data_IF_156472264927
#
_entry.id   IF_156472264927
#
_cell.length_a   1.000
_cell.length_b   1.000
_cell.length_c   1.000
_cell.angle_alpha   90.00
_cell.angle_beta   90.00
_cell.angle_gamma   90.00
#
_symmetry.space_group_name_H-M   'P 1'
#
loop_
_entity.id
_entity.type
_entity.pdbx_description
1 polymer ?
#
# COMPACT_ATOMS: atom_id res chain seq x y z
N UNK A 1 -4.65 28.56 7.58
CA UNK A 1 -5.95 28.81 6.39
C UNK A 1 -5.60 29.46 5.39
N UNK A 2 -6.05 29.04 4.30
CA UNK A 2 -5.92 29.60 2.84
C UNK A 2 -6.51 31.30 3.15
N UNK A 3 -5.77 32.25 2.40
CA UNK A 3 -6.44 33.39 2.28
C UNK A 3 -8.10 33.15 1.65
N UNK A 4 -8.81 34.32 1.03
CA UNK A 4 -9.85 34.37 0.16
C UNK A 4 -10.00 35.52 -0.30
N UNK A 5 -10.60 35.78 -1.42
CA UNK A 5 -11.08 36.85 -2.04
C UNK A 5 -12.31 36.38 -2.63
N UNK A 6 -13.05 37.49 -2.38
CA UNK A 6 -14.66 37.60 -2.81
C UNK A 6 -15.22 38.95 -2.63
N UNK A 7 -15.66 39.23 -4.03
CA UNK A 7 -16.44 40.40 -3.85
C UNK A 7 -17.80 40.34 -4.21
N UNK A 8 -18.54 41.12 -3.29
CA UNK A 8 -20.17 41.60 -3.45
C UNK A 8 -20.73 43.16 -4.07
N UNK A 9 -21.60 43.22 -4.94
CA UNK A 9 -22.09 44.48 -4.99
C UNK A 9 -23.01 44.87 -3.36
N UNK A 10 -22.70 46.34 -3.48
CA UNK A 10 -23.22 46.86 -2.16
C UNK A 10 -24.47 47.18 -2.94
N UNK A 11 -25.29 48.34 -2.04
CA UNK A 11 -26.63 48.92 -2.02
C UNK A 11 -26.59 49.94 -3.69
N UNK A 12 -25.53 50.70 -3.47
CA UNK A 12 -25.12 51.10 -4.67
C UNK A 12 -25.01 50.84 -6.19
N UNK A 13 -24.66 49.62 -6.56
CA UNK A 13 -24.24 48.67 -6.95
C UNK A 13 -22.87 48.85 -7.34
N UNK A 14 -21.91 49.46 -6.44
CA UNK A 14 -20.15 49.22 -6.54
C UNK A 14 -20.15 47.77 -6.12
N UNK A 15 -18.65 47.92 -6.61
CA UNK A 15 -18.24 45.98 -6.25
C UNK A 15 -17.34 46.40 -4.97
N UNK A 16 -17.81 45.82 -4.12
CA UNK A 16 -16.93 46.09 -2.92
C UNK A 16 -16.11 44.58 -2.88
N UNK A 17 -15.10 44.44 -2.37
CA UNK A 17 -14.17 43.43 -2.64
C UNK A 17 -13.49 43.64 -1.06
N UNK A 18 -13.91 41.98 -0.45
CA UNK A 18 -13.33 41.87 0.88
C UNK A 18 -11.77 40.66 0.73
N UNK A 19 -10.83 40.83 1.58
CA UNK A 19 -9.68 40.17 1.32
C UNK A 19 -9.70 39.72 2.93
N UNK A 20 -9.52 38.55 2.97
CA UNK A 20 -9.34 37.86 3.91
C UNK A 20 -7.70 36.77 3.85
N UNK A 21 -6.57 38.01 4.85
CA UNK A 21 -5.42 37.02 4.79
C UNK A 21 -5.12 36.01 4.35
N UNK A 22 -4.19 34.93 3.89
CA UNK A 22 -3.36 34.03 4.69
C UNK A 22 -3.00 33.98 6.07
N UNK A 23 -3.53 32.87 6.83
CA UNK A 23 -2.72 33.14 7.87
C UNK A 23 -1.47 31.70 7.92
N UNK A 24 -0.44 32.27 8.30
CA UNK A 24 0.60 31.69 8.67
C UNK A 24 -0.09 29.89 9.40
N UNK A 25 0.47 28.66 8.57
CA UNK A 25 0.58 27.14 8.93
C UNK A 25 1.02 26.94 10.78
N UNK A 26 0.67 26.35 11.19
CA UNK A 26 1.31 26.00 12.47
C UNK A 26 2.69 24.92 12.02
N UNK A 27 3.31 24.36 11.95
CA UNK A 27 4.50 23.56 12.24
C UNK A 27 4.02 22.56 12.76
N UNK A 28 4.79 21.11 11.77
CA UNK A 28 4.16 19.53 11.97
C UNK A 28 5.40 18.85 12.09
N UNK A 29 5.71 18.26 13.42
CA UNK A 29 6.85 17.63 13.63
C UNK A 29 6.66 15.61 13.42
N UNK A 30 7.49 15.27 12.28
CA UNK A 30 7.13 14.25 12.39
C UNK A 30 8.20 13.32 12.86
N UNK A 31 8.36 11.81 12.64
CA UNK A 31 9.21 11.34 13.40
C UNK A 31 10.41 10.40 12.09
N UNK A 32 9.64 11.08 10.73
CA UNK A 32 10.28 10.31 9.64
C UNK A 32 11.89 10.78 9.98
N UNK A 33 13.31 10.11 9.56
CA UNK A 33 13.95 10.39 9.39
C UNK A 33 14.94 10.64 8.10
N UNK A 34 15.52 11.92 7.35
CA UNK A 34 15.51 12.18 5.98
C UNK A 34 16.02 11.30 5.58
N UNK A 35 17.07 10.45 6.20
CA UNK A 35 18.17 9.81 6.23
C UNK A 35 17.85 8.19 5.57
N UNK A 36 16.76 7.69 6.53
CA UNK A 36 15.95 6.51 5.86
C UNK A 36 14.70 7.09 4.65
N UNK A 37 14.50 7.90 4.63
CA UNK A 37 13.41 8.65 3.87
C UNK A 37 14.22 8.59 2.02
N UNK A 38 15.72 9.00 1.99
CA UNK A 38 16.95 8.98 1.02
C UNK A 38 17.09 7.56 0.41
N UNK A 39 17.35 6.77 1.63
CA UNK A 39 17.41 5.21 1.55
C UNK A 39 16.39 4.34 0.62
N UNK A 40 15.16 4.95 1.57
CA UNK A 40 13.41 3.84 0.69
C UNK A 40 13.80 4.48 -0.96
N UNK A 41 13.80 5.70 -1.24
CA UNK A 41 13.72 6.33 -2.38
C UNK A 41 14.84 5.70 -3.91
N UNK A 42 15.84 6.12 -3.31
CA UNK A 42 17.40 5.16 -3.87
C UNK A 42 16.72 3.40 -4.32
N UNK A 43 16.07 3.19 -3.12
CA UNK A 43 15.98 1.41 -3.32
C UNK A 43 14.40 1.57 -4.00
N UNK A 44 13.66 2.13 -3.63
CA UNK A 44 12.59 1.91 -4.64
C UNK A 44 13.20 2.42 -6.34
N UNK A 45 13.97 3.15 -6.41
CA UNK A 45 14.22 3.82 -7.83
C UNK A 45 14.91 2.36 -8.61
N UNK A 46 16.53 2.36 -8.03
CA UNK A 46 17.17 0.75 -8.13
C UNK A 46 16.19 -0.37 -8.41
N UNK A 47 15.54 -0.51 -7.55
CA UNK A 47 14.36 -1.61 -8.23
C UNK A 47 13.42 -1.45 -9.07
N UNK A 48 13.05 -0.43 -9.65
CA UNK A 48 12.43 0.21 -10.81
C UNK A 48 13.21 -0.20 -11.89
N UNK A 49 14.46 0.47 -11.78
CA UNK A 49 15.33 0.23 -12.64
C UNK A 49 16.21 -1.24 -13.66
N UNK A 50 16.08 -2.09 -12.33
CA UNK A 50 16.30 -3.75 -12.42
C UNK A 50 14.93 -4.50 -13.32
N UNK A 51 13.73 -3.79 -12.95
CA UNK A 51 13.21 -4.81 -13.11
C UNK A 51 12.73 -3.68 -14.74
N UNK A 52 12.97 -2.99 -15.12
CA UNK A 52 12.87 -2.42 -16.19
C UNK A 52 13.62 -3.30 -17.25
N UNK A 53 14.86 -3.60 -17.10
CA UNK A 53 15.71 -4.32 -17.62
C UNK A 53 15.75 -5.60 -17.57
N UNK A 54 14.91 -6.30 -16.68
CA UNK A 54 14.70 -7.72 -16.93
C UNK A 54 13.51 -7.63 -17.64
N UNK A 55 12.72 -7.00 -18.02
CA UNK A 55 11.67 -6.65 -18.61
C UNK A 55 11.97 -6.76 -19.97
N UNK A 56 12.80 -6.53 -20.61
CA UNK A 56 13.60 -5.80 -22.05
C UNK A 56 13.34 -4.96 -22.18
N UNK A 57 13.71 -3.67 -21.32
CA UNK A 57 13.58 -2.05 -21.65
C UNK A 57 14.95 -1.94 -21.65
N UNK A 58 16.03 -1.56 -22.66
CA UNK A 58 17.05 -0.37 -23.28
C UNK A 58 16.70 0.94 -23.27
N UNK A 59 17.79 1.65 -23.28
CA UNK A 59 18.34 3.37 -23.34
C UNK A 59 17.16 3.77 -24.40
N UNK A 60 16.80 3.16 -25.68
CA UNK A 60 16.32 3.62 -26.62
C UNK A 60 14.65 3.82 -25.98
N UNK A 61 13.97 2.88 -24.87
CA UNK A 61 12.70 3.10 -24.69
C UNK A 61 12.19 4.59 -24.52
N UNK A 62 11.10 5.28 -24.55
CA UNK A 62 10.93 5.89 -24.20
C UNK A 62 10.19 6.07 -22.55
N UNK A 63 9.86 7.00 -22.10
CA UNK A 63 9.55 7.14 -20.63
C UNK A 63 8.15 6.29 -20.65
N UNK A 64 7.17 6.35 -21.44
CA UNK A 64 6.15 5.19 -21.51
C UNK A 64 6.03 4.12 -21.33
N UNK A 65 6.72 3.68 -21.59
CA UNK A 65 7.68 2.34 -22.51
C UNK A 65 8.24 1.48 -21.04
N UNK A 66 9.02 2.90 -20.72
CA UNK A 66 9.64 2.45 -19.43
C UNK A 66 8.51 1.74 -18.25
N UNK A 67 7.74 2.47 -18.07
CA UNK A 67 6.62 2.55 -16.94
C UNK A 67 5.97 1.19 -17.13
N UNK A 68 5.56 1.02 -18.33
CA UNK A 68 4.62 -0.13 -18.51
C UNK A 68 5.45 -1.44 -18.62
N UNK A 69 6.81 -1.10 -18.42
CA UNK A 69 7.57 -2.67 -17.85
C UNK A 69 8.39 -2.68 -16.50
N UNK A 70 8.02 -1.61 -15.84
CA UNK A 70 8.26 -1.28 -14.18
C UNK A 70 7.40 -2.21 -13.25
N UNK A 71 7.27 -2.43 -12.60
CA UNK A 71 6.83 -2.47 -10.71
C UNK A 71 5.34 -1.90 -11.00
N UNK A 72 4.43 -2.08 -11.04
CA UNK A 72 2.60 -1.31 -11.41
C UNK A 72 2.89 -0.22 -10.50
N UNK A 73 3.10 -0.76 -8.82
CA UNK A 73 3.27 0.17 -7.58
C UNK A 73 4.19 -0.30 -6.49
N UNK A 74 4.73 0.13 -5.91
CA UNK A 74 5.78 0.35 -4.90
C UNK A 74 5.81 0.92 -3.04
N UNK A 75 5.00 0.11 -2.73
CA UNK A 75 5.50 0.91 -1.23
C UNK A 75 6.02 0.33 -0.25
N UNK A 76 7.19 1.32 0.43
CA UNK A 76 8.11 1.27 1.61
C UNK A 76 7.26 2.33 3.04
N UNK A 77 7.44 0.79 3.97
CA UNK A 77 7.21 1.68 5.19
C UNK A 77 8.28 1.13 6.02
N UNK A 78 8.69 2.05 6.79
CA UNK A 78 10.04 1.55 7.84
C UNK A 78 9.30 2.24 8.96
N UNK A 79 9.36 1.14 9.94
CA UNK A 79 8.59 1.99 11.34
C UNK A 79 9.69 0.79 12.73
N UNK A 80 9.81 1.48 13.85
CA UNK A 80 10.20 1.20 15.21
C UNK A 80 9.30 0.53 15.74
N UNK A 81 9.36 -1.00 15.47
CA UNK A 81 8.57 -1.99 16.23
C UNK A 81 8.35 -1.79 17.89
N UNK A 82 8.64 -1.36 18.49
CA UNK A 82 9.34 -0.65 20.14
C UNK A 82 7.96 0.20 20.44
N UNK A 83 8.01 1.63 19.68
CA UNK A 83 7.21 3.08 19.94
C UNK A 83 5.89 2.79 18.82
N UNK A 84 6.17 2.42 17.38
CA UNK A 84 5.43 2.36 16.47
C UNK A 84 5.70 3.92 15.66
N UNK A 85 6.80 4.45 15.90
CA UNK A 85 7.24 5.52 14.70
C UNK A 85 7.16 5.24 13.90
N UNK A 86 6.57 5.61 12.09
CA UNK A 86 7.29 5.34 11.24
C UNK A 86 8.56 6.62 10.62
N UNK A 87 9.60 5.71 10.72
CA UNK A 87 10.79 6.26 10.50
C UNK A 87 10.78 7.21 8.91
N UNK A 88 10.30 6.30 7.83
CA UNK A 88 10.15 6.25 6.53
C UNK A 88 9.43 6.16 5.64
N UNK A 89 8.84 6.14 4.79
CA UNK A 89 7.14 5.87 4.08
C UNK A 89 7.29 6.41 2.50
N UNK A 90 7.77 5.90 1.78
CA UNK A 90 7.79 6.11 0.22
C UNK A 90 7.07 5.12 -0.42
N UNK A 91 6.84 5.85 -1.83
CA UNK A 91 6.03 5.01 -2.37
C UNK A 91 6.77 5.11 -4.58
N UNK A 92 6.58 4.13 -5.35
CA UNK A 92 7.14 4.31 -6.60
C UNK A 92 6.27 5.93 -7.51
N UNK A 93 5.37 6.17 -6.50
CA UNK A 93 4.57 7.47 -7.33
C UNK A 93 5.01 8.34 -6.60
N UNK A 94 5.21 9.61 -7.20
CA UNK A 94 5.68 10.70 -6.34
C UNK A 94 5.59 11.68 -6.68
N UNK A 95 4.81 12.68 -6.42
CA UNK A 95 5.10 14.07 -6.70
C UNK A 95 6.05 14.70 -5.82
N UNK A 96 6.52 16.62 -6.49
CA UNK A 96 7.27 17.26 -5.80
C UNK A 96 6.62 18.22 -5.21
N UNK A 97 6.71 17.97 -3.82
CA UNK A 97 6.01 18.64 -2.62
C UNK A 97 5.80 20.44 -2.65
N UNK A 98 7.10 20.69 -3.62
CA UNK A 98 7.84 22.39 -4.13
C UNK A 98 6.56 22.57 -5.04
N UNK A 99 6.10 21.79 -5.87
CA UNK A 99 5.63 21.73 -6.69
C UNK A 99 4.44 21.33 -7.34
N UNK A 100 3.55 20.69 -6.24
CA UNK A 100 2.20 19.67 -5.91
C UNK A 100 1.33 19.65 -7.39
N UNK A 101 1.59 20.46 -7.88
CA UNK A 101 0.87 20.86 -9.40
C UNK A 101 1.25 20.63 -10.52
N UNK A 102 1.77 19.96 -10.39
CA UNK A 102 2.70 19.31 -11.75
C UNK A 102 2.22 18.52 -12.18
N UNK A 103 1.92 18.50 -13.15
CA UNK A 103 1.26 17.37 -13.92
C UNK A 103 2.14 16.76 -15.04
N UNK A 104 3.58 17.06 -15.57
CA UNK A 104 4.28 16.85 -16.33
C UNK A 104 4.88 15.25 -16.06
N UNK A 105 5.58 15.47 -15.07
CA UNK A 105 5.94 14.09 -14.97
C UNK A 105 4.90 12.91 -15.44
N UNK A 106 3.65 12.98 -15.24
CA UNK A 106 2.53 11.88 -14.89
C UNK A 106 2.02 11.94 -16.52
N UNK A 107 1.88 12.90 -17.10
CA UNK A 107 0.96 13.18 -18.21
C UNK A 107 1.72 13.79 -19.43
N UNK A 108 1.29 13.77 -20.27
CA UNK A 108 1.61 14.45 -21.61
C UNK A 108 1.49 15.99 -21.75
N UNK A 109 1.96 16.93 -22.31
CA UNK A 109 1.54 17.82 -22.39
C UNK A 109 0.62 18.35 -23.13
N UNK A 110 0.28 17.25 -24.39
CA UNK A 110 -1.02 17.41 -24.85
C UNK A 110 -2.37 17.02 -24.02
N UNK A 111 -2.04 15.90 -23.45
CA UNK A 111 -3.28 15.34 -22.31
C UNK A 111 -3.24 16.24 -21.53
N UNK A 112 -2.47 17.04 -20.47
CA UNK A 112 -2.82 18.31 -19.86
C UNK A 112 -3.89 19.51 -20.54
N UNK A 113 -3.22 19.65 -21.57
CA UNK A 113 -3.86 21.16 -22.46
C UNK A 113 -5.19 20.32 -22.99
N UNK A 114 -5.68 19.29 -22.62
CA UNK A 114 -7.07 19.07 -23.12
C UNK A 114 -8.06 18.42 -22.03
N UNK A 115 -6.99 18.40 -20.54
CA UNK A 115 -8.14 18.39 -19.01
C UNK A 115 -8.75 19.89 -19.00
N UNK A 116 -10.40 19.60 -18.43
CA UNK A 116 -11.09 20.03 -17.89
C UNK A 116 -10.70 20.42 -16.69
N UNK A 117 -11.32 21.57 -15.86
CA UNK A 117 -10.61 21.73 -14.13
C UNK A 117 -11.31 20.47 -13.51
N UNK A 118 -12.29 20.06 -14.34
CA UNK A 118 -12.27 18.54 -13.61
C UNK A 118 -11.91 17.18 -13.67
N UNK A 119 -11.20 16.87 -14.49
CA UNK A 119 -10.20 15.97 -15.07
C UNK A 119 -8.88 16.32 -14.64
N UNK A 120 -8.34 18.10 -14.18
CA UNK A 120 -7.45 18.72 -13.97
C UNK A 120 -7.37 17.84 -12.46
N UNK A 121 -8.32 17.91 -11.76
CA UNK A 121 -8.40 18.09 -10.23
C UNK A 121 -8.79 16.56 -10.01
N UNK A 122 -9.41 15.82 -11.01
CA UNK A 122 -9.25 14.11 -10.65
C UNK A 122 -7.57 13.69 -10.93
N UNK A 123 -7.20 14.20 -11.57
CA UNK A 123 -5.79 13.52 -12.03
C UNK A 123 -4.73 14.13 -10.85
N UNK A 124 -4.67 15.31 -10.08
CA UNK A 124 -3.86 15.99 -9.10
C UNK A 124 -4.80 15.06 -8.14
N UNK A 125 -5.64 14.79 -7.51
CA UNK A 125 -5.94 13.82 -6.76
C UNK A 125 -5.66 12.67 -6.56
N UNK A 126 -5.29 12.06 -8.18
CA UNK A 126 -4.62 11.27 -8.11
C UNK A 126 -2.98 10.76 -8.02
N UNK A 127 -2.27 11.60 -8.42
CA UNK A 127 -0.82 11.44 -7.71
C UNK A 127 -0.62 12.08 -6.09
N UNK A 128 -1.42 12.64 -5.80
CA UNK A 128 -1.31 13.11 -4.29
C UNK A 128 -2.14 12.13 -3.62
N UNK A 129 -1.92 11.15 -3.95
CA UNK A 129 -2.53 9.74 -3.20
C UNK A 129 -1.00 8.92 -2.85
N UNK A 130 -1.08 8.91 -1.44
CA UNK A 130 0.04 7.83 -0.82
C UNK A 130 -0.19 6.30 -1.22
N UNK A 131 0.27 5.38 -1.87
CA UNK A 131 -0.19 3.95 -1.65
C UNK A 131 0.02 3.24 -1.00
N UNK A 132 1.28 4.28 -0.03
CA UNK A 132 1.11 2.86 1.42
C UNK A 132 -0.31 2.98 2.50
N UNK A 133 -0.86 4.06 1.93
CA UNK A 133 -2.32 4.25 3.08
C UNK A 133 -3.36 4.22 2.59
N UNK A 134 -3.44 4.39 0.90
CA UNK A 134 -5.01 5.01 0.18
C UNK A 134 -4.63 3.41 -0.30
N UNK A 135 -4.30 2.40 -0.75
CA UNK A 135 -4.69 1.43 -1.44
C UNK A 135 -5.18 0.30 -0.71
N UNK A 136 -5.36 -0.55 -0.97
CA UNK A 136 -5.93 -1.78 -0.72
C UNK A 136 -5.43 -2.85 -1.94
N UNK A 137 -4.20 -4.07 -1.30
CA UNK A 137 -4.04 -5.08 -2.01
C UNK A 137 -4.18 -6.14 -1.09
N UNK A 138 -3.72 -7.43 -1.99
CA UNK A 138 -3.90 -8.83 -1.65
C UNK A 138 -2.81 -9.29 -0.83
N UNK A 139 -2.23 -9.26 0.45
CA UNK A 139 -1.17 -9.57 1.27
C UNK A 139 -0.64 -10.67 0.83
N UNK A 140 -1.56 -11.70 0.50
CA UNK A 140 -0.81 -13.00 0.66
C UNK A 140 -0.39 -13.53 2.07
N UNK A 141 0.65 -14.53 1.59
CA UNK A 141 1.71 -15.07 2.34
C UNK A 141 2.29 -14.07 3.75
N UNK A 142 2.32 -12.94 3.48
CA UNK A 142 2.59 -12.05 4.68
C UNK A 142 0.72 -12.07 5.52
N UNK A 143 0.44 -12.31 5.20
CA UNK A 143 -0.61 -12.31 6.45
C UNK A 143 -0.88 -13.42 6.88
N UNK A 144 -0.19 -14.47 6.81
CA UNK A 144 0.08 -15.61 7.69
C UNK A 144 0.47 -15.61 8.83
N UNK A 145 1.15 -15.50 9.24
CA UNK A 145 2.01 -14.99 10.65
C UNK A 145 0.90 -14.00 11.96
N UNK A 146 0.60 -12.99 11.05
CA UNK A 146 -0.96 -12.48 11.81
C UNK A 146 -2.17 -13.16 12.60
N UNK A 147 -2.67 -14.09 11.54
CA UNK A 147 -3.48 -15.19 11.49
C UNK A 147 -3.43 -16.31 12.29
N UNK A 148 -2.23 -16.77 12.29
CA UNK A 148 -1.57 -17.97 13.61
C UNK A 148 -1.43 -17.25 14.97
N UNK A 149 -0.81 -15.82 14.84
CA UNK A 149 -0.46 -15.13 15.99
C UNK A 149 -2.31 -14.63 16.88
N UNK A 150 -3.44 -14.24 15.79
CA UNK A 150 -4.94 -14.72 16.52
C UNK A 150 -5.45 -15.72 16.73
N UNK A 151 -4.81 -17.33 16.06
CA UNK A 151 -5.76 -18.65 16.44
C UNK A 151 -4.69 -18.59 17.92
N UNK A 152 -3.46 -18.44 18.46
CA UNK A 152 -3.15 -18.67 19.50
C UNK A 152 -3.80 -17.91 20.77
N UNK A 153 -4.24 -16.58 20.59
CA UNK A 153 -5.05 -15.81 21.04
C UNK A 153 -6.36 -16.20 21.41
N UNK A 154 -7.03 -16.87 20.36
CA UNK A 154 -8.16 -17.17 20.84
C UNK A 154 -7.71 -19.28 21.52
N UNK A 155 -7.00 -19.41 21.81
CA UNK A 155 -6.53 -20.64 22.51
C UNK A 155 -7.04 -21.67 21.46
N UNK A 156 -7.21 -22.06 20.32
CA UNK A 156 -7.55 -22.82 19.07
C UNK A 156 -6.44 -23.84 18.28
N UNK A 157 -5.55 -23.00 18.78
CA UNK A 157 -4.31 -24.04 18.55
C UNK A 157 -3.10 -23.07 19.22
N UNK A 158 -2.05 -24.24 19.61
CA UNK A 158 -0.88 -24.45 20.71
C UNK A 158 0.61 -25.56 19.74
N UNK A 159 1.75 -24.82 20.47
CA UNK A 159 2.58 -24.96 19.98
C UNK A 159 2.91 -26.76 19.72
N UNK A 160 2.08 -27.46 19.99
CA UNK A 160 2.04 -29.03 20.06
C UNK A 160 1.02 -29.42 18.77
N UNK A 161 -0.62 -28.82 18.19
CA UNK A 161 -1.11 -28.69 17.45
C UNK A 161 -0.35 -29.38 16.09
N UNK A 162 -0.91 -30.26 15.65
CA UNK A 162 -0.40 -30.94 14.41
C UNK A 162 -1.64 -30.29 13.35
N UNK A 163 -1.00 -30.47 12.33
CA UNK A 163 -1.39 -30.33 10.91
C UNK A 163 -0.99 -30.71 9.95
N UNK A 164 -1.71 -31.35 8.69
CA UNK A 164 -1.11 -32.28 8.31
C UNK A 164 -1.16 -31.62 6.42
N UNK A 165 -0.51 -32.17 6.04
CA UNK A 165 -0.67 -31.03 4.62
C UNK A 165 -0.58 -32.41 3.31
N UNK A 166 -1.34 -32.43 3.02
CA UNK A 166 -1.12 -33.79 1.65
C UNK A 166 -1.07 -32.65 0.06
N UNK A 167 -0.70 -31.66 0.36
CA UNK A 167 0.08 -30.43 -0.90
C UNK A 167 -1.38 -30.12 -1.40
N UNK A 168 -2.40 -30.10 -0.99
CA UNK A 168 -3.34 -29.66 -1.17
C UNK A 168 -4.55 -29.98 -0.21
N UNK A 169 -5.62 -28.75 -0.05
CA UNK A 169 -6.64 -29.01 1.12
C UNK A 169 -8.22 -28.53 -0.17
N UNK A 170 -9.47 -29.32 0.86
CA UNK A 170 -10.41 -29.26 -0.45
C UNK A 170 -11.41 -27.74 1.01
N UNK A 171 -11.54 -27.04 0.13
CA UNK A 171 -12.84 -26.03 0.79
C UNK A 171 -13.60 -25.96 0.07
N UNK A 172 -14.99 -26.25 0.91
CA UNK A 172 -16.50 -25.91 0.13
C UNK A 172 -16.72 -26.87 -1.67
N UNK A 173 -15.77 -27.59 -1.64
CA UNK A 173 -15.63 -28.93 -2.84
C UNK A 173 -14.60 -28.47 -4.10
N UNK A 174 -14.22 -27.56 -3.36
CA UNK A 174 -12.87 -26.68 -4.49
C UNK A 174 -11.24 -27.25 -3.39
N UNK A 175 -10.76 -28.09 -4.42
CA UNK A 175 -9.56 -28.19 -4.15
C UNK A 175 -8.73 -27.27 -4.26
N UNK A 176 -8.07 -26.74 -3.25
CA UNK A 176 -7.22 -25.46 -3.28
C UNK A 176 -5.15 -26.43 -2.66
N UNK A 177 -4.39 -25.72 -3.86
CA UNK A 177 -3.44 -26.35 -3.60
C UNK A 177 -2.78 -25.32 -2.63
N UNK A 178 -1.59 -26.33 -2.16
CA UNK A 178 -0.35 -25.58 -1.66
C UNK A 178 0.56 -25.67 -2.34
N UNK A 179 1.77 -25.05 -2.00
CA UNK A 179 2.78 -24.60 -2.76
C UNK A 179 4.38 -26.05 -3.00
N UNK A 180 3.83 -26.88 -2.13
CA UNK A 180 4.24 -27.73 -2.52
C UNK A 180 3.77 -28.74 -3.50
N UNK A 181 2.39 -28.81 -3.64
CA UNK A 181 1.80 -30.01 -4.86
C UNK A 181 2.97 -29.84 -6.07
N UNK A 182 2.81 -31.11 -6.40
CA UNK A 182 2.40 -32.51 -6.41
C UNK A 182 2.96 -32.78 -4.66
N UNK A 183 3.97 -32.32 -4.63
CA UNK A 183 4.43 -33.20 -3.35
C UNK A 183 3.83 -32.41 -1.98
N UNK A 184 4.16 -32.92 -0.77
CA UNK A 184 3.35 -32.16 0.21
C UNK A 184 4.81 -32.10 1.59
N UNK A 185 4.00 -31.39 2.70
CA UNK A 185 4.69 -30.80 3.48
C UNK A 185 4.74 -31.96 4.89
N UNK A 186 3.48 -32.80 4.65
CA UNK A 186 3.10 -34.03 5.86
C UNK A 186 2.91 -33.20 7.28
N UNK A 187 3.03 -33.38 8.20
CA UNK A 187 2.67 -33.35 9.60
C UNK A 187 3.57 -32.56 10.06
N UNK A 188 2.87 -31.02 10.37
CA UNK A 188 3.73 -29.65 10.79
C UNK A 188 3.06 -29.26 12.03
N UNK A 189 4.08 -28.59 12.85
CA UNK A 189 3.39 -27.50 14.02
C UNK A 189 3.25 -26.45 13.13
N UNK A 190 2.74 -25.64 14.27
CA UNK A 190 2.39 -23.92 13.47
C UNK A 190 3.71 -23.29 13.24
N UNK A 191 4.72 -23.72 13.98
CA UNK A 191 5.76 -22.86 13.48
C UNK A 191 6.29 -23.90 12.04
N UNK A 192 6.31 -24.76 11.71
CA UNK A 192 6.56 -25.28 10.44
C UNK A 192 5.27 -24.93 9.38
N UNK A 193 4.18 -24.50 9.93
CA UNK A 193 2.98 -24.28 8.65
C UNK A 193 3.52 -22.74 8.46
N UNK A 194 4.33 -21.65 9.62
CA UNK A 194 4.67 -20.55 8.78
C UNK A 194 6.10 -20.89 7.86
N UNK A 195 6.99 -21.50 8.36
CA UNK A 195 7.93 -21.92 8.18
C UNK A 195 8.17 -22.05 6.52
N UNK A 196 7.55 -22.70 6.04
CA UNK A 196 7.19 -23.26 4.72
C UNK A 196 6.33 -22.52 4.19
N UNK A 197 5.46 -21.65 4.74
CA UNK A 197 4.49 -20.96 4.08
C UNK A 197 2.97 -21.80 3.70
N UNK A 198 2.99 -23.11 4.51
CA UNK A 198 2.16 -24.06 3.59
C UNK A 198 0.52 -23.53 3.74
N UNK A 199 -0.13 -23.89 2.84
CA UNK A 199 -1.55 -23.15 2.32
C UNK A 199 -2.43 -24.24 3.07
N UNK A 200 -2.53 -25.88 2.72
CA UNK A 200 -3.06 -26.48 3.81
C UNK A 200 -3.41 -26.28 5.24
N UNK A 201 -1.82 -26.41 5.76
CA UNK A 201 -1.79 -25.79 7.24
C UNK A 201 -2.78 -24.65 7.65
N UNK A 202 -2.26 -23.56 7.03
CA UNK A 202 -3.04 -21.80 6.89
C UNK A 202 -4.53 -22.47 7.27
N UNK A 203 -5.20 -22.99 6.44
CA UNK A 203 -6.63 -23.28 5.78
C UNK A 203 -7.12 -23.94 7.19
N UNK A 204 -6.40 -25.45 7.82
CA UNK A 204 -6.88 -25.76 8.85
C UNK A 204 -6.63 -25.51 10.02
N UNK A 205 -5.81 -23.69 10.30
CA UNK A 205 -5.83 -23.27 11.53
C UNK A 205 -6.91 -21.96 11.12
N UNK A 206 -7.33 -21.58 9.91
CA UNK A 206 -8.33 -20.64 9.57
C UNK A 206 -9.73 -21.74 9.72
N UNK A 207 -10.17 -23.09 9.66
CA UNK A 207 -11.20 -23.55 9.39
C UNK A 207 -11.46 -23.81 11.63
N UNK A 208 -10.42 -24.50 12.13
CA UNK A 208 -10.25 -24.16 13.61
C UNK A 208 -10.55 -22.71 14.40
N UNK A 209 -9.86 -21.90 14.23
CA UNK A 209 -10.57 -20.58 14.41
C UNK A 209 -12.10 -20.21 14.20
N UNK A 210 -12.67 -20.56 12.55
CA UNK A 210 -14.58 -20.82 12.91
C UNK A 210 -14.38 -19.25 11.94
N UNK A 211 -15.38 -19.38 11.23
CA UNK A 211 -15.99 -18.10 9.60
C UNK A 211 -15.52 -16.48 10.74
N UNK A 212 -16.42 -16.79 11.97
CA UNK A 212 -17.01 -15.61 12.65
C UNK A 212 -15.74 -14.77 13.35
N UNK A 213 -14.45 -15.97 13.83
CA UNK A 213 -13.17 -14.71 14.36
C UNK A 213 -12.35 -14.38 13.21
N UNK A 214 -12.47 -15.62 12.06
CA UNK A 214 -11.32 -15.33 11.13
C UNK A 214 -11.91 -14.03 10.60
N UNK A 215 -13.60 -13.79 10.23
CA UNK A 215 -14.18 -12.42 9.76
C UNK A 215 -13.52 -11.28 10.78
N UNK A 216 -13.74 -11.09 12.31
CA UNK A 216 -13.52 -10.43 13.30
C UNK A 216 -12.16 -9.89 12.94
N UNK A 217 -10.88 -10.88 12.94
CA UNK A 217 -9.34 -10.70 12.66
C UNK A 217 -9.35 -9.73 11.50
N UNK A 218 -9.84 -10.08 10.09
CA UNK A 218 -9.90 -9.00 8.81
C UNK A 218 -10.50 -7.98 9.21
N UNK A 219 -11.18 -7.42 10.26
CA UNK A 219 -11.57 -6.09 10.52
C UNK A 219 -10.71 -5.46 11.66
N UNK A 220 -10.10 -6.37 12.03
CA UNK A 220 -8.61 -5.61 12.89
C UNK A 220 -7.69 -5.32 12.09
N UNK A 221 -6.81 -5.77 11.47
CA UNK A 221 -6.26 -5.48 10.87
C UNK A 221 -6.28 -5.01 9.56
N UNK A 222 -7.23 -4.11 8.88
CA UNK A 222 -7.52 -3.32 8.37
C UNK A 222 -8.31 -2.03 9.07
N UNK A 223 -8.53 -2.10 10.00
CA UNK A 223 -8.55 -0.79 11.41
C UNK A 223 -7.72 -0.30 11.58
N UNK A 224 -6.47 -1.02 11.55
CA UNK A 224 -5.08 -0.88 12.62
C UNK A 224 -4.09 0.51 11.66
N UNK A 225 -4.61 0.89 10.24
CA UNK A 225 -3.86 1.48 9.72
C UNK A 225 -4.43 2.95 9.45
#
# INVERSE_FOLDING_TARGET
MNGRQFGYYNEDADMEQTIIEAQPGKNVVTTIDVNIQKIIRTAIENYNERIHVQNGADESDTETNRQTKAAKNIGVVVMDPNNGEILGMDSSDWYDLNNPRDLTPFYSQEEIDAMNDNETMEALSAIWKNYCISDAYEPGSTAKPMNVAAAYSLDVIDDDTLFDCEGFETIAGQMIRCGAYPGTHGVQTPADVLKNSCNAGMMQIGQKMGQRNFSAIRIFSVSAV
#
